data_IF_906671016363
#
_entry.id   IF_906671016363
#
_cell.length_a   1.000
_cell.length_b   1.000
_cell.length_c   1.000
_cell.angle_alpha   90.00
_cell.angle_beta   90.00
_cell.angle_gamma   90.00
#
_symmetry.space_group_name_H-M   'P 1'
#
loop_
_entity.id
_entity.type
_entity.pdbx_description
1 polymer ?
#
# COMPACT_ATOMS: atom_id res chain seq x y z
N UNK A 1 -10.30 10.21 16.63
CA UNK A 1 -11.16 9.67 15.40
C UNK A 1 -10.67 8.07 15.25
N UNK A 2 -9.81 7.78 14.65
CA UNK A 2 -9.32 6.34 14.11
C UNK A 2 -9.18 5.47 15.38
N UNK A 3 -8.93 6.43 16.36
CA UNK A 3 -8.13 5.37 17.79
C UNK A 3 -9.70 5.38 18.60
N UNK A 4 -10.15 5.98 18.34
CA UNK A 4 -11.89 5.97 19.01
C UNK A 4 -12.93 4.83 18.37
N UNK A 5 -12.54 5.01 16.59
CA UNK A 5 -13.42 3.88 16.00
C UNK A 5 -12.61 2.21 16.48
N UNK A 6 -11.26 2.24 16.59
CA UNK A 6 -10.56 1.13 16.41
C UNK A 6 -10.89 0.41 18.15
N UNK A 7 -11.08 1.47 19.30
CA UNK A 7 -11.15 1.07 20.53
C UNK A 7 -12.68 0.54 20.58
N UNK A 8 -13.27 1.39 19.59
CA UNK A 8 -14.94 0.14 19.86
C UNK A 8 -14.98 -0.96 19.29
N UNK A 9 -14.46 -1.14 17.84
CA UNK A 9 -14.26 -1.97 17.39
C UNK A 9 -13.90 -3.33 18.12
N UNK A 10 -12.64 -3.06 18.36
CA UNK A 10 -11.96 -3.84 19.86
C UNK A 10 -12.82 -4.77 21.17
N UNK A 11 -13.67 -3.12 21.56
CA UNK A 11 -14.29 -3.56 22.61
C UNK A 11 -15.75 -4.53 22.29
N UNK A 12 -16.03 -3.77 21.07
CA UNK A 12 -17.76 -4.70 20.88
C UNK A 12 -17.16 -6.54 20.48
N UNK A 13 -15.64 -6.38 19.95
CA UNK A 13 -15.63 -7.79 19.72
C UNK A 13 -15.46 -8.76 20.46
N UNK A 14 -14.43 -8.52 21.94
CA UNK A 14 -14.63 -8.93 22.84
C UNK A 14 -15.74 -8.82 24.19
N UNK A 15 -16.11 -7.81 23.74
CA UNK A 15 -17.31 -8.11 24.42
C UNK A 15 -18.45 -9.32 24.18
N UNK A 16 -18.15 -9.77 22.65
CA UNK A 16 -18.96 -11.23 22.27
C UNK A 16 -18.12 -12.48 22.50
N UNK A 17 -16.98 -12.71 22.52
CA UNK A 17 -15.95 -13.40 22.24
C UNK A 17 -14.37 -13.34 22.86
N UNK A 18 -13.60 -13.81 22.68
CA UNK A 18 -12.11 -13.80 23.25
C UNK A 18 -11.18 -13.47 21.74
N UNK A 19 -10.54 -11.90 21.91
CA UNK A 19 -10.37 -11.27 20.97
C UNK A 19 -8.50 -11.51 21.13
N UNK A 20 -8.41 -12.42 19.96
CA UNK A 20 -6.54 -12.35 19.83
C UNK A 20 -6.31 -11.67 19.03
N UNK A 21 -5.23 -10.43 19.22
CA UNK A 21 -4.56 -9.38 17.92
C UNK A 21 -2.88 -9.82 18.19
N UNK A 22 -1.95 -9.72 17.03
CA UNK A 22 -0.93 -9.85 16.85
C UNK A 22 -0.66 -8.16 15.91
N UNK A 23 0.35 -7.96 15.96
CA UNK A 23 1.07 -6.55 15.04
C UNK A 23 1.23 -6.69 13.85
N UNK A 24 0.84 -5.69 13.29
CA UNK A 24 1.62 -6.30 11.50
C UNK A 24 2.47 -4.73 11.44
N UNK A 25 2.79 -5.04 10.35
CA UNK A 25 4.06 -3.77 9.82
C UNK A 25 3.64 -2.38 10.01
N UNK A 26 2.90 -1.91 9.80
CA UNK A 26 1.81 -0.54 10.08
C UNK A 26 1.50 -0.47 10.75
N UNK A 27 1.73 -1.30 12.04
CA UNK A 27 1.32 -1.01 13.58
C UNK A 27 2.28 -0.78 14.19
N UNK A 28 4.19 -0.74 13.97
CA UNK A 28 4.56 -0.85 14.21
C UNK A 28 5.48 -0.42 13.60
N UNK A 29 6.66 1.11 14.15
CA UNK A 29 8.16 1.55 13.55
C UNK A 29 8.99 0.10 13.47
N UNK A 30 8.98 -0.92 12.54
CA UNK A 30 10.05 -1.56 12.41
C UNK A 30 11.56 -1.49 12.64
N UNK A 31 12.27 -0.24 11.99
CA UNK A 31 13.48 0.54 12.10
C UNK A 31 13.76 1.04 13.39
N UNK A 32 13.03 0.70 14.46
CA UNK A 32 12.84 1.48 16.25
C UNK A 32 12.13 0.57 17.25
N UNK A 33 12.06 -0.83 17.48
CA UNK A 33 11.94 -1.90 18.53
C UNK A 33 11.57 -1.03 19.72
N UNK A 34 12.24 0.44 20.32
CA UNK A 34 11.70 0.43 21.60
C UNK A 34 10.63 1.47 21.40
N UNK A 35 10.08 1.71 20.59
CA UNK A 35 9.00 2.66 20.31
C UNK A 35 7.50 2.29 20.49
N UNK A 36 6.76 3.01 21.21
CA UNK A 36 5.78 2.10 21.15
C UNK A 36 4.84 2.02 19.97
N UNK A 37 4.32 1.17 20.19
CA UNK A 37 3.33 0.57 19.21
C UNK A 37 1.91 1.28 19.14
N UNK A 38 1.16 1.28 18.00
CA UNK A 38 -0.55 2.03 17.97
C UNK A 38 -1.21 1.02 18.89
N UNK A 39 -0.99 0.00 18.88
CA UNK A 39 -1.81 -0.82 19.44
C UNK A 39 -1.82 -0.84 21.35
N UNK A 40 -0.80 -1.01 21.32
CA UNK A 40 -0.44 -1.14 22.67
C UNK A 40 -1.46 -0.23 24.11
N UNK A 41 -1.20 0.85 23.56
CA UNK A 41 -2.03 2.06 24.38
C UNK A 41 -3.38 2.25 24.26
N UNK A 42 -3.75 1.30 23.38
CA UNK A 42 -5.16 1.03 23.03
C UNK A 42 -5.88 -0.31 23.83
N UNK A 43 -4.67 -1.38 23.93
CA UNK A 43 -5.43 -2.78 24.63
C UNK A 43 -5.14 -2.27 25.90
N UNK A 44 -4.28 -1.53 26.52
CA UNK A 44 -3.90 -1.46 27.89
C UNK A 44 -4.96 -0.29 28.46
N UNK A 45 -5.37 0.66 27.48
CA UNK A 45 -6.32 1.43 28.20
C UNK A 45 -7.90 0.91 28.28
N UNK A 46 -8.00 0.02 26.93
CA UNK A 46 -9.69 -0.99 27.21
C UNK A 46 -9.23 -1.78 28.06
N UNK A 47 -8.11 -2.33 28.90
CA UNK A 47 -8.05 -2.91 29.74
C UNK A 47 -9.27 -4.47 29.87
N UNK A 48 -9.58 -4.81 28.86
CA UNK A 48 -10.77 -5.42 28.65
C UNK A 48 -10.29 -7.29 29.03
N UNK A 49 -10.76 -8.32 30.01
CA UNK A 49 -10.50 -9.14 30.18
C UNK A 49 -10.69 -10.51 28.61
N UNK A 50 -11.28 -10.30 27.61
CA UNK A 50 -11.19 -10.91 26.44
C UNK A 50 -10.40 -10.35 25.20
N UNK A 51 -9.68 -9.66 25.98
CA UNK A 51 -9.19 -8.55 24.77
C UNK A 51 -7.25 -9.07 25.18
N UNK A 52 -6.28 -9.74 24.18
CA UNK A 52 -5.42 -10.67 23.99
C UNK A 52 -4.45 -9.86 23.01
N UNK A 53 -3.54 -9.15 23.16
CA UNK A 53 -2.74 -8.12 22.03
C UNK A 53 -1.51 -9.44 22.48
N UNK A 54 -1.25 -10.21 21.52
CA UNK A 54 -0.27 -11.29 21.80
C UNK A 54 1.25 -10.80 20.80
N UNK A 55 2.00 -10.12 21.64
CA UNK A 55 2.88 -8.85 21.18
C UNK A 55 4.18 -9.43 20.29
N UNK A 56 4.75 -10.19 21.34
CA UNK A 56 5.73 -11.20 21.28
C UNK A 56 5.64 -12.72 20.60
N UNK A 57 7.35 -12.72 19.96
CA UNK A 57 7.21 -14.08 19.32
C UNK A 57 7.10 -14.94 20.83
N UNK A 58 6.50 -16.21 20.65
CA UNK A 58 6.05 -17.02 21.84
C UNK A 58 5.01 -17.97 21.70
N UNK A 59 4.77 -18.86 22.34
CA UNK A 59 3.37 -20.17 22.47
C UNK A 59 2.95 -19.58 23.33
N UNK A 60 1.49 -18.90 23.28
CA UNK A 60 0.02 -18.76 23.99
C UNK A 60 -0.78 -19.83 23.87
N UNK A 61 -1.30 -20.05 25.25
CA UNK A 61 -2.14 -21.23 25.77
C UNK A 61 -3.62 -20.88 25.22
N UNK A 62 -4.49 -21.14 24.44
CA UNK A 62 -5.69 -20.41 24.45
C UNK A 62 -6.81 -22.30 24.11
N UNK A 63 -7.29 -22.45 25.62
CA UNK A 63 -8.01 -23.72 25.29
C UNK A 63 -7.04 -25.37 24.95
N UNK A 64 -7.40 -25.66 23.72
CA UNK A 64 -6.81 -27.27 23.58
C UNK A 64 -6.11 -26.65 22.50
N UNK A 65 -5.66 -25.32 22.12
CA UNK A 65 -4.72 -24.50 21.18
C UNK A 65 -3.17 -23.91 21.56
N UNK A 66 -2.69 -24.26 21.13
CA UNK A 66 -0.87 -23.26 21.35
C UNK A 66 -0.97 -22.41 19.99
N UNK A 67 -1.59 -21.18 20.15
CA UNK A 67 -0.96 -19.99 19.58
C UNK A 67 0.14 -20.08 19.14
N UNK A 68 1.11 -19.93 18.22
CA UNK A 68 2.55 -19.18 18.33
C UNK A 68 2.45 -18.44 17.03
N UNK A 69 3.03 -17.20 17.81
CA UNK A 69 3.26 -15.90 17.51
C UNK A 69 4.26 -15.78 17.22
N UNK A 70 4.64 -15.22 15.59
CA UNK A 70 5.69 -15.24 14.89
C UNK A 70 5.88 -13.08 14.94
N UNK A 71 6.74 -12.60 15.40
CA UNK A 71 6.29 -11.03 15.53
C UNK A 71 7.07 -10.35 15.05
N UNK A 72 6.37 -9.10 13.94
CA UNK A 72 6.99 -8.51 13.24
C UNK A 72 8.27 -8.25 13.40
N UNK A 73 8.83 -7.51 14.59
CA UNK A 73 9.98 -7.38 14.66
C UNK A 73 11.32 -8.28 14.58
N UNK A 74 10.88 -10.14 14.86
CA UNK A 74 12.15 -10.60 15.09
C UNK A 74 12.13 -11.35 13.74
N UNK A 75 13.50 -11.91 13.63
CA UNK A 75 14.29 -12.27 12.64
C UNK A 75 13.43 -13.66 12.13
N UNK A 76 13.72 -14.21 11.21
CA UNK A 76 13.06 -15.34 10.75
C UNK A 76 14.13 -16.52 11.47
N UNK A 77 15.46 -16.19 12.27
CA UNK A 77 15.93 -17.30 13.32
C UNK A 77 15.46 -17.45 14.57
N UNK A 78 14.51 -16.41 14.88
CA UNK A 78 14.14 -16.35 16.18
C UNK A 78 12.74 -16.70 16.63
N UNK A 79 12.00 -16.99 15.33
CA UNK A 79 10.43 -18.15 15.01
C UNK A 79 10.91 -19.40 15.74
N UNK A 80 10.00 -19.31 16.56
CA UNK A 80 9.60 -21.19 17.14
C UNK A 80 9.80 -21.95 16.26
N UNK A 81 9.92 -23.30 16.37
CA UNK A 81 9.63 -24.56 15.25
C UNK A 81 8.92 -25.21 15.95
N UNK A 82 8.30 -25.88 15.02
CA UNK A 82 7.23 -26.62 15.50
C UNK A 82 7.65 -27.98 16.57
N UNK A 83 8.41 -28.21 16.02
CA UNK A 83 9.49 -29.16 16.93
C UNK A 83 9.53 -29.35 18.57
N UNK A 84 9.48 -27.61 18.55
CA UNK A 84 10.19 -27.15 20.20
C UNK A 84 8.61 -26.84 20.85
N UNK A 85 7.38 -26.84 20.25
CA UNK A 85 6.08 -26.53 20.56
C UNK A 85 5.58 -27.94 21.28
N UNK A 86 5.29 -27.84 22.16
CA UNK A 86 4.38 -29.16 23.26
C UNK A 86 3.12 -29.45 22.36
N UNK A 87 3.31 -30.73 22.09
CA UNK A 87 2.13 -31.51 21.50
C UNK A 87 1.28 -31.95 21.83
N UNK A 88 0.81 -31.14 23.24
CA UNK A 88 -0.45 -31.42 24.28
C UNK A 88 -2.20 -30.33 23.58
N UNK A 89 -2.01 -30.24 22.30
CA UNK A 89 -3.41 -29.47 21.13
C UNK A 89 -2.98 -28.74 19.87
N UNK A 90 -3.63 -28.84 19.53
CA UNK A 90 -3.27 -28.12 17.72
C UNK A 90 -2.48 -26.79 18.03
N UNK A 91 -1.94 -27.00 16.89
CA UNK A 91 -0.56 -25.82 16.78
C UNK A 91 -0.81 -24.69 15.60
N UNK A 92 -0.87 -23.56 16.06
CA UNK A 92 -1.34 -22.87 15.46
C UNK A 92 -0.59 -21.21 15.00
N UNK A 93 -0.01 -21.22 14.04
CA UNK A 93 0.87 -20.21 13.92
C UNK A 93 -0.05 -18.65 13.01
N UNK A 94 0.53 -18.00 13.77
CA UNK A 94 -0.01 -16.86 13.85
C UNK A 94 1.04 -15.96 13.20
N UNK A 95 1.34 -15.16 12.01
CA UNK A 95 2.45 -14.24 11.45
C UNK A 95 1.97 -13.26 10.44
N UNK A 96 2.24 -11.82 10.83
CA UNK A 96 2.18 -11.00 9.64
C UNK A 96 3.08 -10.64 8.71
N UNK A 97 3.27 -11.16 7.88
CA UNK A 97 4.10 -10.66 6.86
C UNK A 97 4.03 -11.67 5.71
N UNK A 98 5.28 -11.26 4.65
CA UNK A 98 4.97 -12.04 3.51
C UNK A 98 5.58 -13.29 3.39
N UNK A 99 4.88 -14.55 2.69
CA UNK A 99 5.19 -15.81 3.07
C UNK A 99 5.76 -16.09 1.03
N UNK A 100 6.94 -16.76 0.94
CA UNK A 100 7.13 -17.27 -0.81
C UNK A 100 5.98 -17.99 -1.23
N UNK A 101 5.60 -18.11 -2.19
CA UNK A 101 4.44 -18.21 -3.31
C UNK A 101 3.28 -17.71 -2.86
N UNK A 102 3.04 -16.32 -2.31
CA UNK A 102 1.70 -15.70 -2.05
C UNK A 102 1.82 -14.79 -3.45
N UNK A 103 0.77 -14.73 -3.56
CA UNK A 103 0.60 -13.88 -4.67
C UNK A 103 -0.26 -12.30 -4.33
N UNK A 104 -0.39 -11.23 -4.71
CA UNK A 104 -0.79 -9.74 -5.12
C UNK A 104 -2.20 -10.57 -6.00
N UNK A 105 -3.88 -9.20 -5.41
CA UNK A 105 -5.02 -9.55 -6.53
C UNK A 105 -4.50 -9.67 -7.80
N UNK A 106 -3.54 -8.83 -8.38
CA UNK A 106 -2.98 -9.09 -9.20
C UNK A 106 -2.10 -10.38 -10.67
N UNK A 107 -1.84 -11.17 -9.20
CA UNK A 107 -1.23 -12.06 -9.66
C UNK A 107 -0.09 -11.86 -9.63
N UNK A 108 0.58 -11.37 -9.03
CA UNK A 108 2.53 -10.77 -8.51
C UNK A 108 2.86 -11.52 -7.69
N UNK A 109 3.38 -12.80 -7.80
CA UNK A 109 3.92 -13.40 -7.10
C UNK A 109 5.56 -12.17 -6.24
N UNK A 110 5.03 -12.75 -5.08
CA UNK A 110 6.10 -11.71 -3.79
C UNK A 110 7.02 -12.26 -3.66
N UNK A 111 8.20 -11.84 -3.49
CA UNK A 111 10.00 -12.33 -2.88
C UNK A 111 9.81 -13.00 -1.45
N UNK A 112 9.75 -13.20 -0.71
CA UNK A 112 10.32 -13.90 0.65
C UNK A 112 11.45 -14.80 1.03
N UNK A 113 12.08 -13.80 2.56
CA UNK A 113 12.64 -14.68 3.07
C UNK A 113 12.37 -15.82 3.72
N UNK A 114 11.02 -15.28 4.30
CA UNK A 114 10.00 -16.70 4.78
C UNK A 114 9.09 -17.76 3.98
N UNK A 115 9.62 -19.17 4.38
CA UNK A 115 9.19 -19.79 3.13
C UNK A 115 8.45 -20.89 3.67
N UNK A 116 6.88 -21.17 2.89
CA UNK A 116 6.22 -22.16 3.06
C UNK A 116 6.63 -23.24 3.83
N UNK A 117 7.80 -23.83 3.86
CA UNK A 117 8.21 -25.26 4.23
C UNK A 117 8.27 -24.75 5.73
N UNK A 118 8.48 -23.84 6.15
CA UNK A 118 8.73 -23.30 7.76
C UNK A 118 7.43 -23.45 8.59
N UNK A 119 6.17 -23.37 8.27
CA UNK A 119 4.85 -23.51 8.57
C UNK A 119 4.28 -25.38 8.68
N UNK A 120 4.82 -26.14 7.38
CA UNK A 120 4.75 -27.29 6.81
C UNK A 120 4.52 -28.60 8.28
N UNK A 121 4.77 -28.35 9.61
CA UNK A 121 5.09 -28.89 10.74
C UNK A 121 3.94 -28.44 11.85
N UNK A 122 3.59 -27.27 11.42
CA UNK A 122 2.53 -27.22 12.64
C UNK A 122 1.27 -27.74 11.91
N UNK A 123 -0.42 -27.50 12.97
CA UNK A 123 -1.37 -28.12 12.31
C UNK A 123 -2.44 -26.81 10.97
N UNK A 124 -1.78 -25.55 11.85
CA UNK A 124 -2.77 -24.55 10.85
C UNK A 124 -1.32 -23.28 10.68
N UNK A 125 -1.31 -22.25 9.80
CA UNK A 125 -1.14 -20.93 9.76
C UNK A 125 -1.84 -19.85 9.32
N UNK A 126 -2.13 -19.33 10.39
CA UNK A 126 -2.82 -17.63 10.18
C UNK A 126 -2.39 -16.64 9.33
N UNK A 127 -2.33 -16.19 8.31
CA UNK A 127 -1.22 -15.20 8.00
C UNK A 127 -2.06 -14.16 7.55
N UNK A 128 -1.40 -13.27 7.70
CA UNK A 128 -1.89 -11.07 7.45
C UNK A 128 -1.05 -10.70 6.50
N UNK A 129 -0.95 -9.68 6.12
CA UNK A 129 -0.64 -9.05 5.71
C UNK A 129 -0.80 -8.61 3.97
N UNK A 130 -1.03 -9.71 2.65
CA UNK A 130 -1.60 -10.08 1.50
C UNK A 130 -2.96 -9.84 2.21
N UNK A 131 -2.94 -8.67 1.28
CA UNK A 131 -5.03 -8.23 0.82
C UNK A 131 -5.63 -9.40 0.15
N UNK A 132 -4.89 -10.97 -0.63
CA UNK A 132 -6.06 -11.28 -1.57
C UNK A 132 -5.29 -12.58 -0.72
N UNK A 133 -7.25 -13.26 -0.50
CA UNK A 133 -7.59 -14.25 0.39
C UNK A 133 -6.68 -15.19 -0.34
N UNK A 134 -6.31 -16.11 -0.33
CA UNK A 134 -5.87 -17.59 -1.11
C UNK A 134 -4.61 -18.80 0.04
N UNK A 135 -4.68 -19.51 -0.06
CA UNK A 135 -3.80 -20.86 0.40
C UNK A 135 -2.59 -21.33 -0.55
N UNK A 136 -1.52 -21.00 0.54
CA UNK A 136 0.06 -21.58 0.00
C UNK A 136 0.56 -22.98 -0.52
N UNK A 137 -0.47 -23.85 0.76
CA UNK A 137 -0.38 -24.97 0.15
C UNK A 137 -1.51 -25.78 -0.11
N UNK A 138 -0.77 -27.09 -0.53
CA UNK A 138 -2.77 -27.47 -1.43
C UNK A 138 -3.83 -28.28 -0.39
N UNK A 139 -2.89 -28.52 1.46
CA UNK A 139 -3.76 -29.33 2.13
C UNK A 139 -4.74 -27.90 2.55
N UNK A 140 -4.71 -26.51 2.13
CA UNK A 140 -5.45 -25.43 2.62
C UNK A 140 -4.94 -25.47 4.11
N UNK A 141 -4.52 -25.65 4.57
CA UNK A 141 -3.77 -25.50 6.12
C UNK A 141 -3.14 -24.34 6.31
N UNK A 142 -2.53 -23.39 5.40
CA UNK A 142 -1.64 -22.08 5.61
C UNK A 142 -2.24 -21.52 4.18
N UNK A 143 -3.07 -20.54 5.46
CA UNK A 143 -3.81 -18.97 4.45
C UNK A 143 -3.70 -17.79 4.71
N UNK A 144 -3.60 -16.71 4.01
CA UNK A 144 -4.10 -15.46 3.81
C UNK A 144 -5.09 -15.72 3.95
N UNK A 145 -6.18 -14.65 5.38
CA UNK A 145 -7.47 -14.31 5.52
C UNK A 145 -7.74 -13.67 4.15
N UNK A 146 -7.23 -12.38 3.78
CA UNK A 146 -7.22 -11.54 2.82
C UNK A 146 -7.42 -10.07 3.95
N UNK A 147 -8.33 -9.03 3.24
CA UNK A 147 -8.89 -8.01 4.00
C UNK A 147 -10.40 -7.71 4.20
N UNK A 148 -11.05 -7.08 5.40
CA UNK A 148 -12.51 -7.41 5.18
C UNK A 148 -12.88 -6.18 4.43
N UNK A 149 -12.12 -5.37 3.68
CA UNK A 149 -12.73 -4.59 2.84
C UNK A 149 -11.39 -3.97 1.68
N UNK A 150 -11.99 -3.83 0.72
CA UNK A 150 -11.06 -3.43 -0.78
C UNK A 150 -10.10 -2.22 -0.19
N UNK A 151 -8.73 -1.96 -0.24
CA UNK A 151 -7.54 -0.92 0.15
C UNK A 151 -7.73 0.25 -1.16
N UNK A 152 -7.71 -0.52 -2.23
CA UNK A 152 -7.44 0.00 -3.77
C UNK A 152 -8.45 -0.32 -5.07
N UNK A 153 -7.90 0.19 -5.55
CA UNK A 153 -8.69 -0.13 -7.55
C UNK A 153 -8.10 -1.51 -8.25
N UNK A 154 -7.08 -2.01 -7.51
CA UNK A 154 -6.48 -3.21 -7.61
C UNK A 154 -6.94 -4.33 -7.58
N UNK A 155 -7.86 -4.45 -6.17
CA UNK A 155 -8.31 -5.67 -5.36
C UNK A 155 -9.76 -5.88 -5.79
N UNK A 156 -9.78 -7.25 -5.65
CA UNK A 156 -11.08 -7.80 -5.88
C UNK A 156 -12.27 -7.81 -5.07
N UNK A 157 -13.32 -7.27 -5.21
CA UNK A 157 -14.21 -6.81 -4.67
C UNK A 157 -14.98 -7.91 -3.31
N UNK A 158 -14.88 -9.14 -3.55
CA UNK A 158 -15.42 -9.93 -2.51
C UNK A 158 -14.49 -10.34 -1.28
N UNK A 159 -14.84 -9.51 0.14
CA UNK A 159 -13.38 -9.16 1.12
C UNK A 159 -14.49 -10.03 2.02
N UNK A 160 -13.85 -10.66 2.98
CA UNK A 160 -14.46 -11.06 3.93
C UNK A 160 -13.37 -11.89 5.21
N UNK A 161 -13.51 -12.69 5.81
CA UNK A 161 -12.66 -13.47 6.41
C UNK A 161 -12.99 -14.91 6.38
N UNK A 162 -12.27 -15.83 7.35
CA UNK A 162 -11.81 -17.45 6.87
C UNK A 162 -12.42 -17.82 8.39
N UNK A 163 -13.57 -17.98 8.76
CA UNK A 163 -13.78 -19.24 9.95
C UNK A 163 -13.76 -20.60 9.71
N UNK A 164 -12.57 -20.40 10.36
CA UNK A 164 -11.90 -22.04 10.94
C UNK A 164 -12.66 -22.92 12.21
N UNK A 165 -12.60 -24.12 11.64
CA UNK A 165 -13.28 -25.51 12.47
C UNK A 165 -11.64 -26.23 12.56
N UNK A 166 -10.71 -25.64 13.84
CA UNK A 166 -9.32 -25.55 14.15
C UNK A 166 -9.24 -27.18 14.55
N UNK A 167 -10.19 -28.20 15.39
CA UNK A 167 -9.93 -29.20 15.04
C UNK A 167 -9.99 -30.34 13.99
N UNK A 168 -11.13 -29.57 12.97
CA UNK A 168 -10.87 -30.41 11.39
C UNK A 168 -9.77 -29.88 10.75
N UNK A 169 -8.94 -28.84 10.95
CA UNK A 169 -7.95 -27.94 10.28
C UNK A 169 -9.26 -27.82 8.85
N UNK A 170 -10.68 -27.12 8.70
CA UNK A 170 -11.03 -26.65 7.48
C UNK A 170 -11.62 -25.38 7.98
N UNK A 171 -11.37 -24.29 6.56
CA UNK A 171 -12.11 -23.01 6.71
C UNK A 171 -12.98 -22.86 5.80
N UNK A 172 -13.83 -21.98 6.22
CA UNK A 172 -14.99 -21.63 5.49
C UNK A 172 -15.02 -20.05 4.92
N UNK A 173 -15.01 -19.26 4.11
CA UNK A 173 -14.99 -18.06 3.81
C UNK A 173 -16.18 -17.41 3.80
N UNK A 174 -16.25 -16.41 5.05
CA UNK A 174 -17.10 -15.76 5.28
C UNK A 174 -17.15 -14.16 4.00
N UNK A 175 -18.40 -13.85 3.47
CA UNK A 175 -18.61 -12.46 2.65
C UNK A 175 -18.60 -11.57 3.38
N UNK A 176 -18.09 -10.32 3.73
CA UNK A 176 -18.98 -9.72 3.98
C UNK A 176 -19.31 -8.26 3.38
N UNK A 177 -20.65 -8.22 3.32
CA UNK A 177 -21.44 -6.98 2.25
C UNK A 177 -20.63 -5.45 2.84
N UNK A 178 -20.27 -5.00 1.91
CA UNK A 178 -19.90 -3.39 2.39
C UNK A 178 -20.50 -2.90 0.94
N UNK A 179 -20.91 -1.97 1.94
CA UNK A 179 -21.52 -0.34 0.67
C UNK A 179 -20.51 0.49 0.23
N UNK A 180 -19.51 -0.01 0.50
CA UNK A 180 -18.08 0.95 0.39
C UNK A 180 -16.89 0.07 -0.38
N UNK A 181 -16.71 0.62 -1.65
CA UNK A 181 -15.43 -0.49 -2.97
C UNK A 181 -14.96 0.74 -3.75
N UNK A 182 -13.99 0.32 -4.62
CA UNK A 182 -13.27 0.98 -5.42
C UNK A 182 -13.32 0.07 -6.45
N UNK A 183 -14.33 1.03 -7.67
CA UNK A 183 -14.37 0.42 -8.92
C UNK A 183 -13.57 1.01 -10.06
N UNK A 184 -13.43 0.54 -11.09
CA UNK A 184 -12.60 0.89 -12.20
C UNK A 184 -13.97 0.93 -13.40
N UNK A 185 -14.25 2.24 -13.70
CA UNK A 185 -15.46 2.39 -14.71
C UNK A 185 -14.72 3.03 -16.21
N UNK A 186 -14.87 2.19 -17.12
CA UNK A 186 -14.48 2.45 -18.67
C UNK A 186 -15.78 2.90 -19.09
N UNK A 187 -15.17 4.39 -19.68
CA UNK A 187 -16.30 4.74 -20.49
C UNK A 187 -15.64 5.38 -22.07
N UNK A 188 -15.97 4.36 -22.88
CA UNK A 188 -15.76 4.86 -24.64
C UNK A 188 -17.17 5.43 -24.94
N UNK A 189 -17.02 6.47 -25.85
CA UNK A 189 -18.01 7.07 -26.89
C UNK A 189 -18.53 7.32 -26.13
N UNK A 190 -18.97 8.18 -24.56
CA UNK A 190 -20.12 8.44 -24.12
C UNK A 190 -20.83 7.48 -23.40
N UNK A 191 -20.62 6.26 -23.64
CA UNK A 191 -21.44 5.32 -23.36
C UNK A 191 -20.87 4.70 -21.74
N UNK A 192 -22.24 4.74 -20.52
CA UNK A 192 -21.73 4.07 -19.47
C UNK A 192 -21.97 2.56 -19.18
N UNK A 193 -21.07 1.69 -18.59
CA UNK A 193 -21.12 0.54 -19.04
C UNK A 193 -22.77 0.18 -17.48
N UNK A 194 -22.71 -1.21 -17.23
CA UNK A 194 -24.19 -1.67 -16.60
C UNK A 194 -23.16 -1.25 -15.04
N UNK A 195 -23.63 -1.05 -14.59
CA UNK A 195 -23.47 -0.96 -13.21
C UNK A 195 -24.17 -1.45 -11.82
N UNK A 196 -24.45 -2.64 -11.93
CA UNK A 196 -25.14 -3.60 -11.17
C UNK A 196 -24.91 -3.77 -9.77
N UNK A 197 -23.07 -4.22 -10.24
CA UNK A 197 -22.57 -4.64 -9.63
C UNK A 197 -21.89 -3.43 -8.46
N UNK A 198 -22.45 -2.32 -8.61
CA UNK A 198 -22.14 -0.81 -7.60
C UNK A 198 -22.14 -0.92 -6.63
N UNK A 199 -21.72 -1.06 -5.19
CA UNK A 199 -22.09 -0.61 -4.22
C UNK A 199 -22.62 0.73 -4.09
N UNK A 200 -23.42 0.96 -2.82
CA UNK A 200 -24.38 2.19 -2.55
C UNK A 200 -23.39 3.79 -2.65
N UNK A 201 -22.35 3.63 -1.96
CA UNK A 201 -20.99 4.40 -1.79
C UNK A 201 -19.69 3.96 -2.71
N UNK A 202 -19.50 4.02 -3.92
CA UNK A 202 -18.80 3.49 -4.18
C UNK A 202 -17.68 4.41 -4.30
N UNK A 203 -15.75 4.23 -4.24
CA UNK A 203 -14.89 4.87 -4.87
C UNK A 203 -14.80 4.59 -6.13
N UNK A 204 -14.99 5.85 -7.31
CA UNK A 204 -14.66 5.42 -8.75
C UNK A 204 -13.28 5.73 -8.88
N UNK A 205 -12.82 5.07 -9.83
CA UNK A 205 -11.65 5.57 -11.17
C UNK A 205 -12.51 5.39 -12.53
N UNK A 206 -12.57 6.47 -13.33
CA UNK A 206 -13.26 6.73 -14.66
C UNK A 206 -12.43 6.80 -15.51
N UNK A 207 -12.15 6.01 -16.26
CA UNK A 207 -11.31 5.72 -17.38
C UNK A 207 -12.32 6.30 -18.56
N UNK A 208 -11.46 7.20 -19.48
CA UNK A 208 -12.50 7.91 -20.03
C UNK A 208 -11.71 7.77 -21.67
N UNK A 209 -12.35 6.80 -22.75
CA UNK A 209 -11.68 7.17 -24.30
C UNK A 209 -12.92 7.71 -24.87
N UNK A 210 -11.99 8.54 -26.35
CA UNK A 210 -13.29 8.88 -27.35
C UNK A 210 -14.74 9.77 -26.88
N UNK A 211 -14.41 10.40 -26.03
CA UNK A 211 -15.79 10.93 -24.97
C UNK A 211 -15.78 12.25 -24.99
N UNK A 212 -16.73 13.10 -25.68
CA UNK A 212 -16.48 14.50 -25.48
C UNK A 212 -16.90 15.28 -24.10
N UNK A 213 -16.87 16.24 -23.94
CA UNK A 213 -16.85 16.69 -22.39
C UNK A 213 -18.14 16.89 -22.01
N UNK A 214 -19.23 17.03 -22.73
CA UNK A 214 -20.61 17.15 -22.84
C UNK A 214 -21.39 15.60 -22.65
N UNK A 215 -21.11 14.95 -22.85
CA UNK A 215 -21.05 13.47 -23.17
C UNK A 215 -20.34 12.83 -21.61
N UNK A 216 -19.32 13.35 -20.71
CA UNK A 216 -18.91 12.74 -19.64
C UNK A 216 -19.55 13.35 -18.60
N UNK A 217 -20.04 14.39 -19.02
CA UNK A 217 -20.89 15.29 -17.67
C UNK A 217 -22.65 14.52 -17.26
N UNK A 218 -22.61 14.32 -18.66
CA UNK A 218 -24.37 13.39 -18.55
C UNK A 218 -24.12 11.70 -18.09
N UNK A 219 -23.07 11.53 -17.99
CA UNK A 219 -22.28 10.24 -18.02
C UNK A 219 -22.69 10.42 -16.24
N UNK A 220 -21.95 11.70 -15.47
CA UNK A 220 -21.41 11.59 -14.32
C UNK A 220 -22.75 11.91 -13.60
N UNK A 221 -23.53 12.80 -14.11
CA UNK A 221 -24.85 13.00 -13.61
C UNK A 221 -25.85 11.39 -13.42
N UNK A 222 -25.49 10.54 -14.51
CA UNK A 222 -26.13 9.54 -14.55
C UNK A 222 -25.75 8.81 -13.09
N UNK A 223 -24.50 8.37 -12.98
CA UNK A 223 -23.91 7.90 -11.97
C UNK A 223 -23.90 8.01 -10.70
N UNK A 224 -24.08 9.95 -10.24
CA UNK A 224 -24.64 10.36 -9.24
C UNK A 224 -25.66 9.76 -8.87
N UNK A 225 -26.51 9.87 -9.85
CA UNK A 225 -28.10 9.71 -9.71
C UNK A 225 -28.30 7.96 -8.94
N UNK A 226 -27.36 6.70 -9.47
CA UNK A 226 -27.39 5.20 -8.92
C UNK A 226 -26.81 5.17 -8.06
N UNK A 227 -25.74 6.02 -7.50
CA UNK A 227 -24.99 5.81 -6.33
C UNK A 227 -24.77 7.15 -6.22
N UNK A 228 -24.45 7.04 -4.13
CA UNK A 228 -23.49 8.25 -3.53
C UNK A 228 -22.16 8.28 -3.83
N UNK A 229 -21.27 8.06 -5.05
CA UNK A 229 -19.98 8.11 -4.98
C UNK A 229 -19.78 8.79 -4.09
N UNK A 230 -18.22 8.63 -3.49
CA UNK A 230 -17.42 9.10 -2.51
C UNK A 230 -16.24 9.83 -2.58
N UNK A 231 -16.05 9.49 -3.71
CA UNK A 231 -14.24 9.56 -4.44
C UNK A 231 -14.43 9.33 -6.00
N UNK A 232 -14.11 10.10 -6.75
CA UNK A 232 -13.74 10.59 -8.25
C UNK A 232 -12.87 10.86 -8.92
N UNK A 233 -11.75 9.59 -9.52
CA UNK A 233 -10.72 10.14 -10.32
C UNK A 233 -11.34 9.92 -11.86
N UNK A 234 -10.98 11.13 -12.64
CA UNK A 234 -11.31 10.89 -14.02
C UNK A 234 -9.83 10.96 -14.71
N UNK A 235 -9.34 9.59 -15.44
CA UNK A 235 -8.33 9.53 -16.25
C UNK A 235 -8.66 9.68 -17.46
N UNK A 236 -7.91 9.79 -18.68
CA UNK A 236 -8.38 10.19 -19.98
C UNK A 236 -7.49 9.31 -20.60
N UNK A 237 -7.92 8.76 -21.35
CA UNK A 237 -6.81 7.65 -22.70
C UNK A 237 -6.55 7.89 -23.96
N UNK A 238 -7.35 9.13 -24.09
CA UNK A 238 -7.23 9.51 -25.60
C UNK A 238 -6.01 10.09 -26.19
N UNK A 239 -5.13 9.52 -25.26
CA UNK A 239 -3.34 10.60 -25.92
C UNK A 239 -2.45 9.49 -26.56
N UNK A 240 -2.63 8.50 -26.05
CA UNK A 240 -1.84 6.69 -26.87
C UNK A 240 -2.87 6.59 -27.89
N UNK A 241 -1.76 6.96 -28.91
CA UNK A 241 -1.90 6.02 -30.45
C UNK A 241 -2.63 4.93 -30.75
N UNK A 242 -3.63 4.77 -30.86
CA UNK A 242 -5.07 3.44 -31.04
C UNK A 242 -3.74 2.53 -32.16
N UNK A 243 -3.03 3.46 -32.65
CA UNK A 243 -1.79 1.68 -33.65
C UNK A 243 -0.79 1.09 -32.67
N UNK A 244 -0.84 1.37 -31.18
CA UNK A 244 0.45 0.68 -30.52
C UNK A 244 -0.72 0.14 -29.58
N UNK A 245 -2.08 0.16 -29.30
CA UNK A 245 -2.73 -0.59 -28.03
C UNK A 245 -2.94 -1.49 -28.89
N UNK A 246 -3.10 -2.19 -30.00
CA UNK A 246 -3.95 -3.13 -30.87
C UNK A 246 -3.26 -4.69 -31.11
N UNK A 247 -1.87 -4.44 -30.06
CA UNK A 247 -1.37 -6.10 -30.28
C UNK A 247 -0.33 -6.22 -29.28
N UNK A 248 -0.32 -5.21 -28.07
CA UNK A 248 -0.15 -5.63 -26.91
C UNK A 248 -1.20 -5.79 -25.70
N UNK A 249 -1.48 -6.82 -24.64
CA UNK A 249 -2.37 -7.30 -23.36
C UNK A 249 -1.38 -5.88 -22.28
N UNK A 250 -0.74 -5.17 -22.87
CA UNK A 250 -0.21 -4.96 -21.58
C UNK A 250 -0.77 -3.95 -21.37
N UNK A 251 -0.99 -3.48 -19.31
CA UNK A 251 -1.61 -2.73 -18.66
C UNK A 251 -0.77 -1.56 -19.09
N UNK A 252 -0.85 -0.21 -19.92
CA UNK A 252 -0.43 1.17 -19.63
C UNK A 252 -0.61 1.62 -18.26
N UNK A 253 0.31 1.78 -17.52
CA UNK A 253 0.61 2.86 -16.34
C UNK A 253 0.79 1.93 -15.36
N UNK A 254 1.52 0.55 -15.10
CA UNK A 254 2.48 0.56 -14.18
C UNK A 254 3.51 0.00 -14.63
N UNK A 255 4.30 0.98 -13.98
CA UNK A 255 5.97 1.19 -14.00
C UNK A 255 6.72 0.08 -13.38
N UNK A 256 5.75 -0.18 -12.49
CA UNK A 256 6.48 -1.57 -11.71
C UNK A 256 6.21 -3.13 -12.17
N UNK A 257 5.44 -3.07 -13.29
CA UNK A 257 5.66 -4.00 -14.30
C UNK A 257 7.05 -4.21 -14.98
N UNK A 258 7.62 -5.30 -14.61
CA UNK A 258 9.01 -5.63 -15.27
C UNK A 258 8.29 -5.85 -16.36
N UNK A 259 7.52 -6.37 -17.26
CA UNK A 259 7.36 -6.42 -18.76
C UNK A 259 6.91 -5.56 -19.37
N UNK A 260 6.36 -4.27 -18.63
CA UNK A 260 6.05 -3.21 -19.44
C UNK A 260 8.02 -2.16 -19.50
N UNK A 261 8.52 -2.42 -17.98
CA UNK A 261 9.82 -1.74 -18.35
C UNK A 261 10.54 -2.42 -19.63
N UNK A 262 10.72 -3.52 -19.69
CA UNK A 262 11.09 -4.35 -20.56
C UNK A 262 10.55 -3.75 -21.78
N UNK A 263 9.57 -3.67 -22.23
CA UNK A 263 8.84 -3.22 -23.89
C UNK A 263 9.46 -1.75 -23.84
N UNK A 264 9.33 -1.05 -22.78
CA UNK A 264 9.94 0.14 -23.03
C UNK A 264 11.49 0.65 -23.15
N UNK A 265 12.33 -0.28 -22.37
CA UNK A 265 13.33 -0.15 -22.85
C UNK A 265 13.62 -0.62 -24.52
N UNK A 266 12.78 -1.73 -24.95
CA UNK A 266 13.64 -2.61 -26.10
C UNK A 266 12.77 -1.43 -27.37
N UNK A 267 11.47 -0.41 -27.12
CA UNK A 267 11.44 0.47 -27.33
C UNK A 267 12.18 1.48 -27.77
N UNK A 268 13.19 1.89 -26.72
CA UNK A 268 14.16 3.23 -26.65
C UNK A 268 15.11 2.45 -27.51
N UNK A 269 15.17 1.61 -27.00
CA UNK A 269 16.55 1.18 -27.59
C UNK A 269 16.43 1.08 -28.94
N UNK A 270 15.65 0.21 -29.54
CA UNK A 270 15.51 0.35 -30.75
C UNK A 270 15.35 1.37 -31.83
N UNK A 271 14.46 2.93 -30.97
CA UNK A 271 13.97 3.44 -31.58
C UNK A 271 15.86 5.07 -32.12
N UNK A 272 16.62 4.39 -30.78
CA UNK A 272 17.84 5.20 -30.72
C UNK A 272 19.35 4.46 -31.45
N UNK A 273 19.02 3.38 -31.03
CA UNK A 273 20.25 2.76 -31.67
C UNK A 273 20.30 1.50 -32.12
N UNK A 274 21.58 0.64 -32.95
CA UNK A 274 21.60 -0.38 -33.30
C UNK A 274 22.20 -1.34 -32.42
N UNK A 275 20.96 -2.15 -31.56
CA UNK A 275 21.20 -3.41 -31.13
C UNK A 275 21.34 -4.77 -31.26
N UNK A 276 22.52 -5.68 -31.01
CA UNK A 276 22.24 -6.57 -31.31
C UNK A 276 21.72 -7.43 -30.28
N UNK A 277 20.37 -8.95 -30.40
CA UNK A 277 20.20 -9.86 -29.86
C UNK A 277 20.96 -10.43 -28.86
N UNK A 278 22.54 -10.37 -28.76
CA UNK A 278 22.98 -10.84 -27.50
C UNK A 278 23.19 -9.69 -26.13
N UNK A 279 23.22 -8.24 -27.06
CA UNK A 279 23.07 -7.12 -26.04
C UNK A 279 21.90 -7.29 -25.05
N UNK A 280 20.77 -6.92 -26.44
CA UNK A 280 19.28 -7.27 -25.77
C UNK A 280 19.40 -8.24 -24.11
N UNK A 281 19.65 -9.36 -24.41
CA UNK A 281 19.52 -10.51 -23.61
C UNK A 281 20.41 -10.00 -22.32
N UNK A 282 21.28 -9.44 -22.89
CA UNK A 282 22.02 -8.72 -21.45
C UNK A 282 21.43 -7.81 -20.59
N UNK A 283 21.08 -7.00 -21.43
CA UNK A 283 20.13 -6.01 -20.93
C UNK A 283 18.73 -6.22 -20.21
N UNK A 284 18.07 -7.31 -20.60
CA UNK A 284 16.90 -7.83 -20.18
C UNK A 284 17.20 -8.84 -19.00
N UNK A 285 18.88 -9.21 -18.50
CA UNK A 285 18.82 -9.60 -17.64
C UNK A 285 19.80 -8.47 -16.26
N UNK A 286 20.64 -7.65 -16.78
CA UNK A 286 20.58 -6.94 -15.84
C UNK A 286 19.43 -5.76 -14.99
N UNK A 287 18.21 -5.82 -16.19
CA UNK A 287 16.74 -5.31 -15.74
C UNK A 287 16.21 -6.55 -14.69
N UNK A 288 16.12 -7.80 -15.23
CA UNK A 288 15.59 -9.25 -13.81
C UNK A 288 16.50 -9.22 -12.55
N UNK A 289 17.49 -8.81 -12.88
CA UNK A 289 18.42 -9.02 -11.85
C UNK A 289 18.20 -7.89 -11.04
N UNK A 290 17.93 -6.59 -11.08
CA UNK A 290 17.90 -5.29 -10.46
C UNK A 290 15.94 -5.06 -9.90
N UNK A 291 15.07 -5.86 -10.35
CA UNK A 291 14.09 -5.93 -9.80
C UNK A 291 14.23 -6.38 -8.78
N UNK A 292 14.73 -8.05 -9.17
CA UNK A 292 14.66 -8.94 -7.95
C UNK A 292 15.38 -8.19 -6.54
N UNK A 293 16.01 -7.50 -6.54
CA UNK A 293 17.20 -6.96 -6.08
C UNK A 293 16.13 -5.92 -4.83
N UNK A 294 15.56 -5.45 -5.55
CA UNK A 294 14.33 -4.32 -5.22
C UNK A 294 13.58 -4.55 -4.74
N UNK A 295 13.13 -6.02 -5.46
CA UNK A 295 11.96 -6.65 -4.80
C UNK A 295 12.53 -7.28 -3.70
N UNK A 296 13.59 -8.16 -3.01
CA UNK A 296 14.01 -8.47 -1.76
C UNK A 296 14.50 -7.96 -0.81
N UNK A 297 15.19 -6.79 -0.99
CA UNK A 297 15.11 -5.37 -0.12
C UNK A 297 14.08 -4.93 0.35
N UNK A 298 12.42 -5.17 0.39
CA UNK A 298 11.67 -4.61 1.47
C UNK A 298 11.89 -3.01 1.76
N UNK A 299 12.80 -2.37 0.21
CA UNK A 299 13.11 -1.09 0.22
C UNK A 299 11.71 -0.21 -0.09
N UNK A 300 10.76 -0.85 -0.73
CA UNK A 300 9.28 -0.33 -1.37
C UNK A 300 8.35 0.49 0.11
N UNK A 301 8.57 -0.31 1.01
CA UNK A 301 7.70 0.07 2.04
C UNK A 301 8.24 0.87 3.67
N UNK A 302 9.61 1.24 3.48
CA UNK A 302 10.28 1.37 4.79
C UNK A 302 11.72 2.30 3.92
N UNK A 303 11.31 3.29 2.90
CA UNK A 303 12.61 4.32 2.62
C UNK A 303 12.51 5.10 3.68
N UNK A 304 13.46 5.44 4.59
CA UNK A 304 13.81 6.02 5.68
C UNK A 304 14.63 7.56 4.82
N UNK A 305 13.94 8.21 4.09
CA UNK A 305 14.74 9.21 3.43
C UNK A 305 14.64 10.52 4.42
N UNK A 306 15.87 11.15 4.45
CA UNK A 306 16.13 11.74 5.32
C UNK A 306 16.36 13.30 4.01
N UNK A 307 16.06 14.54 4.63
CA UNK A 307 16.38 15.69 3.92
C UNK A 307 17.15 16.27 4.54
N UNK A 308 18.57 16.80 4.01
CA UNK A 308 19.67 17.43 3.63
C UNK A 308 19.42 18.48 3.55
N UNK A 309 19.16 19.69 2.24
CA UNK A 309 19.27 20.41 1.88
C UNK A 309 18.12 20.61 1.19
N UNK A 310 17.04 22.70 1.09
CA UNK A 310 16.34 22.67 0.47
C UNK A 310 17.33 24.03 -0.50
N UNK A 311 17.21 24.05 -1.59
CA UNK A 311 17.59 25.19 -1.96
C UNK A 311 16.79 25.61 -3.53
N UNK A 312 16.10 26.78 -2.97
CA UNK A 312 15.39 27.58 -3.92
C UNK A 312 15.47 29.44 -3.67
N UNK A 313 14.94 29.77 -5.42
CA UNK A 313 14.66 30.97 -5.56
C UNK A 313 13.18 31.18 -6.26
N UNK A 314 13.19 32.41 -6.15
CA UNK A 314 12.28 33.28 -6.63
C UNK A 314 10.43 32.44 -6.49
N UNK A 315 10.43 31.93 -5.18
CA UNK A 315 9.27 31.27 -5.04
C UNK A 315 8.50 32.18 -4.40
N UNK A 316 7.02 32.55 -4.12
CA UNK A 316 6.01 33.38 -3.63
C UNK A 316 6.61 34.77 -3.47
N UNK A 317 7.16 35.04 -2.31
CA UNK A 317 7.02 36.25 -1.44
C UNK A 317 9.19 36.01 -1.42
N UNK A 318 9.79 34.92 -1.63
CA UNK A 318 11.41 34.82 -1.63
C UNK A 318 11.80 35.18 -3.00
N UNK A 319 13.09 35.58 -2.59
CA UNK A 319 14.06 36.49 -3.92
C UNK A 319 14.64 35.20 -4.25
N UNK A 320 16.49 35.38 -4.83
CA UNK A 320 17.20 34.61 -5.10
C UNK A 320 18.01 33.95 -3.90
N UNK A 321 18.71 32.75 -4.07
CA UNK A 321 19.23 32.17 -3.40
C UNK A 321 18.97 31.35 -1.62
N UNK A 322 17.86 31.47 -1.52
CA UNK A 322 17.35 31.05 -0.18
C UNK A 322 18.21 29.43 0.08
N UNK A 323 18.49 29.34 0.95
CA UNK A 323 19.00 27.86 1.55
C UNK A 323 18.71 27.47 3.18
N UNK A 324 18.07 26.20 2.91
CA UNK A 324 18.02 25.61 4.33
C UNK A 324 18.63 24.34 4.45
N UNK A 325 19.64 24.08 5.57
CA UNK A 325 20.02 23.02 5.83
C UNK A 325 19.47 22.45 6.68
N UNK A 326 18.87 21.34 6.34
CA UNK A 326 18.39 20.22 7.45
C UNK A 326 18.96 19.31 8.39
N UNK A 327 20.53 19.43 7.96
CA UNK A 327 21.72 18.75 8.52
C UNK A 327 21.79 19.12 10.21
N UNK A 328 21.62 20.87 9.85
CA UNK A 328 21.78 21.59 11.29
C UNK A 328 20.44 21.86 11.82
N UNK A 329 20.06 20.70 11.61
CA UNK A 329 18.79 21.38 12.50
C UNK A 329 18.52 19.72 13.18
N UNK A 330 17.92 19.90 14.68
CA UNK A 330 17.77 18.39 15.39
C UNK A 330 16.59 19.08 16.61
N UNK A 331 15.72 17.63 16.60
CA UNK A 331 14.65 17.84 17.21
C UNK A 331 13.28 18.68 16.71
N UNK A 332 12.53 19.33 17.68
CA UNK A 332 11.47 20.18 17.17
C UNK A 332 12.49 21.72 17.13
N UNK A 333 12.00 21.83 15.59
CA UNK A 333 12.50 23.40 14.92
C UNK A 333 11.31 24.30 14.88
N UNK A 334 11.17 25.87 15.61
CA UNK A 334 10.16 25.96 15.48
C UNK A 334 10.80 27.56 14.32
N UNK A 335 9.67 27.93 13.30
CA UNK A 335 9.99 29.28 12.46
C UNK A 335 9.27 30.43 12.89
N UNK A 336 10.59 31.38 13.54
CA UNK A 336 9.74 32.13 14.21
C UNK A 336 10.00 33.59 12.88
N UNK A 337 8.87 34.60 12.84
CA UNK A 337 9.03 35.56 12.14
C UNK A 337 7.47 36.59 12.22
N UNK A 338 7.45 37.94 11.73
CA UNK A 338 6.24 38.26 11.67
C UNK A 338 5.09 38.03 10.96
N UNK A 339 4.32 38.24 10.81
CA UNK A 339 3.22 37.93 9.85
C UNK A 339 3.49 38.46 8.82
N UNK A 340 3.23 37.90 7.42
CA UNK A 340 3.41 37.99 6.11
C UNK A 340 4.62 37.97 6.11
N UNK A 341 5.92 37.29 6.68
CA UNK A 341 7.03 37.39 6.04
C UNK A 341 7.21 36.30 5.51
N UNK A 342 6.20 35.53 5.07
CA UNK A 342 6.75 34.18 4.25
C UNK A 342 6.96 33.00 4.57
N UNK A 343 6.46 33.01 6.46
CA UNK A 343 6.64 31.63 6.75
C UNK A 343 6.09 30.19 6.02
N UNK A 344 4.82 30.68 5.97
CA UNK A 344 4.09 29.55 5.07
C UNK A 344 4.14 29.19 3.61
N UNK A 345 4.89 30.55 3.26
CA UNK A 345 5.42 30.55 1.79
C UNK A 345 6.51 29.38 1.69
N UNK A 346 7.53 29.08 2.52
CA UNK A 346 8.55 28.29 2.81
C UNK A 346 8.02 26.97 2.26
N UNK A 347 6.58 26.64 3.34
CA UNK A 347 6.43 25.01 3.69
C UNK A 347 5.59 24.40 2.18
N UNK A 348 4.82 26.01 1.87
CA UNK A 348 4.52 25.74 0.15
C UNK A 348 5.30 25.25 -1.12
N UNK A 349 6.47 26.49 -0.86
CA UNK A 349 7.54 25.93 -1.79
C UNK A 349 8.25 24.60 -1.34
N UNK A 350 8.43 24.15 -0.14
CA UNK A 350 8.59 22.45 -0.22
C UNK A 350 8.12 21.85 -0.45
N UNK A 351 6.70 21.95 -0.57
CA UNK A 351 5.71 20.96 -0.79
C UNK A 351 5.74 20.76 -2.11
N UNK A 352 5.34 21.97 -3.24
CA UNK A 352 5.46 21.87 -4.40
C UNK A 352 6.75 21.09 -4.70
N UNK A 353 8.13 21.29 -4.42
CA UNK A 353 9.19 20.88 -4.94
C UNK A 353 9.39 19.53 -4.40
N UNK A 354 8.93 18.93 -3.70
CA UNK A 354 8.08 17.44 -3.53
C UNK A 354 7.28 16.90 -4.31
N UNK A 355 6.27 17.14 -4.26
CA UNK A 355 4.85 16.81 -4.83
C UNK A 355 4.10 17.44 -5.75
N UNK A 356 5.10 18.67 -6.27
CA UNK A 356 4.42 19.35 -7.12
C UNK A 356 2.44 20.22 -6.58
N UNK A 357 3.09 20.52 -5.56
CA UNK A 357 1.37 20.86 -4.87
C UNK A 357 1.60 21.91 -4.27
N UNK A 358 0.74 22.80 -3.89
CA UNK A 358 0.19 23.71 -3.33
C UNK A 358 -0.76 24.57 -2.72
N UNK A 359 -1.04 24.90 -1.21
CA UNK A 359 -1.80 25.34 -1.03
C UNK A 359 -2.52 26.68 -1.00
N UNK A 360 -1.27 27.61 -2.04
CA UNK A 360 -1.64 28.91 -2.22
C UNK A 360 -1.93 29.54 -3.77
N UNK A 361 -1.09 28.60 -4.23
CA UNK A 361 -1.10 28.55 -5.75
C UNK A 361 -1.74 27.01 -6.79
N UNK A 362 -2.57 27.54 -7.39
CA UNK A 362 -3.56 26.46 -8.16
C UNK A 362 -3.05 26.41 -9.52
N UNK A 363 -1.88 27.11 -10.17
CA UNK A 363 -0.88 27.11 -11.32
C UNK A 363 0.47 27.10 -10.96
N UNK A 364 1.00 26.96 -11.62
CA UNK A 364 2.54 27.04 -11.62
C UNK A 364 3.37 28.81 -11.54
N UNK A 365 2.60 28.82 -12.53
CA UNK A 365 3.36 30.66 -12.75
C UNK A 365 2.48 31.52 -11.49
N UNK A 366 1.64 30.86 -10.73
CA UNK A 366 1.22 32.08 -9.90
C UNK A 366 2.34 31.37 -8.34
N UNK A 367 3.03 30.61 -8.78
CA UNK A 367 4.18 29.94 -7.94
C UNK A 367 5.32 31.10 -7.95
N UNK A 368 5.68 31.34 -8.99
CA UNK A 368 6.89 32.01 -9.38
C UNK A 368 6.56 33.88 -8.68
N UNK A 369 7.58 34.52 -8.03
CA UNK A 369 7.51 35.45 -7.52
C UNK A 369 7.67 36.72 -8.28
N UNK A 370 6.27 37.15 -8.06
CA UNK A 370 5.74 38.57 -9.00
C UNK A 370 6.74 39.36 -9.80
N UNK A 371 7.49 39.74 -9.15
CA UNK A 371 8.97 40.92 -9.78
C UNK A 371 10.01 39.67 -10.22
N UNK A 372 9.85 38.16 -10.98
CA UNK A 372 10.88 37.50 -11.60
C UNK A 372 9.89 36.73 -12.66
N UNK A 373 10.72 36.15 -13.43
CA UNK A 373 10.04 35.33 -14.22
C UNK A 373 10.63 34.16 -14.05
N UNK A 374 11.34 33.63 -13.59
CA UNK A 374 11.60 32.64 -13.37
C UNK A 374 11.85 31.65 -11.89
N UNK A 375 11.66 30.49 -11.53
CA UNK A 375 11.73 30.34 -10.35
C UNK A 375 13.34 29.02 -10.22
N UNK A 376 13.67 28.82 -9.26
CA UNK A 376 14.39 27.14 -9.37
C UNK A 376 14.21 26.63 -7.92
N UNK A 377 13.60 25.45 -7.81
CA UNK A 377 14.43 24.27 -6.48
C UNK A 377 14.78 23.47 -6.45
N UNK A 378 15.67 22.25 -5.33
CA UNK A 378 16.07 21.54 -5.48
C UNK A 378 16.50 21.23 -4.19
N UNK A 379 16.06 20.01 -3.93
CA UNK A 379 15.93 18.85 -2.71
C UNK A 379 17.46 17.84 -2.72
N UNK A 380 17.98 17.87 -1.86
CA UNK A 380 18.96 17.06 -1.64
C UNK A 380 18.05 16.24 -0.42
N UNK A 381 18.34 14.54 -0.53
CA UNK A 381 18.18 13.90 0.16
C UNK A 381 19.39 12.68 0.98
N UNK A 382 19.13 12.09 1.69
CA UNK A 382 19.48 10.76 2.01
C UNK A 382 18.93 9.64 2.43
N UNK A 383 19.03 8.45 1.49
CA UNK A 383 17.94 7.49 1.32
C UNK A 383 18.95 6.29 2.49
#
# INVERSE_FOLDING_TARGET
ELVDQLSRLFKNLADICPLVIIAGNHDANLNNPNRMDVLTPIVENLNHPNLHYLKRTGVYRCADTNLVVWDVWDKESDYIKAKDVKQDGTNVVLYHGTVDRSETDLGFKLPSKVKMKMFKDYDLALLGDIHKRQFIDKEETIAYCGSLIQQNHGEDIGKGYLLWDVPKRKSQYIEIPNDFGYYTINIDNGKLPDLSDLPKKPRVRIRVSNTKPAQLKRVMTQLKKKCKVQESVITRVDGLSKDKVRDNKINIGNVNNIGYQFSLIEEYLNNNYAVDEDTMIKINKILSDLNTKIASEDILRNINWKLKKFEFSNMFSYGEDNVVDFTKLNGIVGLFAPNASGKSALLDALAFCLFDISTRATRANNIINKAKTNMHCKLNFEI
#
